data_IF_337855241093
#
_entry.id   IF_337855241093
#
_cell.length_a   1.000
_cell.length_b   1.000
_cell.length_c   1.000
_cell.angle_alpha   90.00
_cell.angle_beta   90.00
_cell.angle_gamma   90.00
#
_symmetry.space_group_name_H-M   'P 1'
#
loop_
_entity.id
_entity.type
_entity.pdbx_description
1 polymer ?
#
# COMPACT_ATOMS: atom_id res chain seq x y z
N UNK A 1 5.23 -5.06 -1.25
CA UNK A 1 5.42 -6.24 -2.57
C UNK A 1 5.01 -7.76 -2.36
N UNK A 2 3.90 -8.11 -2.43
CA UNK A 2 3.72 -9.73 -2.58
C UNK A 2 4.89 -10.53 -2.66
N UNK A 3 5.15 -11.79 -1.94
CA UNK A 3 6.16 -12.63 -2.36
C UNK A 3 5.50 -13.98 -1.91
N UNK A 4 4.23 -14.57 -2.65
CA UNK A 4 4.34 -15.96 -2.86
C UNK A 4 5.05 -17.02 -2.25
N UNK A 5 6.10 -17.05 -2.55
CA UNK A 5 6.86 -18.50 -2.03
C UNK A 5 7.51 -18.25 -0.64
N UNK A 6 7.16 -17.43 0.06
CA UNK A 6 7.29 -17.29 1.31
C UNK A 6 6.20 -16.72 2.23
N UNK A 7 4.83 -16.55 1.52
CA UNK A 7 3.47 -15.89 2.45
C UNK A 7 3.93 -14.58 2.85
N UNK A 8 4.52 -13.73 2.45
CA UNK A 8 4.65 -12.65 3.09
C UNK A 8 4.86 -11.59 2.41
N UNK A 9 5.07 -10.27 2.85
CA UNK A 9 5.12 -8.94 2.21
C UNK A 9 6.29 -8.59 2.69
N UNK A 10 7.30 -8.53 1.18
CA UNK A 10 8.55 -7.60 1.05
C UNK A 10 7.90 -5.77 1.12
N UNK A 11 8.93 -5.18 2.70
CA UNK A 11 8.68 -4.25 3.19
C UNK A 11 9.65 -3.09 2.26
N UNK A 12 9.55 -2.02 1.57
CA UNK A 12 10.39 -0.80 1.04
C UNK A 12 10.04 0.23 1.96
N UNK A 13 11.31 0.59 3.17
CA UNK A 13 11.45 1.20 4.13
C UNK A 13 10.76 2.44 3.40
N UNK A 14 10.62 4.08 4.25
CA UNK A 14 11.11 4.88 4.00
C UNK A 14 11.94 5.78 3.83
N UNK A 15 13.22 5.06 4.36
CA UNK A 15 14.31 5.72 4.46
C UNK A 15 14.96 5.26 2.84
N UNK A 16 14.71 4.11 2.77
CA UNK A 16 15.10 3.58 0.91
C UNK A 16 14.65 5.03 -0.34
N UNK A 17 13.38 5.12 -0.30
CA UNK A 17 12.64 6.08 -0.84
C UNK A 17 13.21 7.81 -0.61
N UNK A 18 14.28 7.64 0.58
CA UNK A 18 15.18 9.08 0.82
C UNK A 18 16.23 9.16 0.36
N UNK A 19 16.71 7.78 0.39
CA UNK A 19 17.99 7.70 -0.50
C UNK A 19 18.21 7.56 -1.54
N UNK A 20 17.03 7.24 -1.92
CA UNK A 20 17.68 6.67 -3.81
C UNK A 20 18.09 7.98 -4.81
N UNK A 21 18.63 7.56 -5.37
CA UNK A 21 19.15 9.06 -6.11
C UNK A 21 18.65 8.41 -7.42
N UNK A 22 18.46 10.06 -8.53
CA UNK A 22 17.82 9.78 -10.47
C UNK A 22 18.31 8.28 -11.23
N UNK A 23 19.46 8.01 -10.95
CA UNK A 23 20.11 6.94 -11.67
C UNK A 23 19.44 5.40 -10.84
N UNK A 24 19.42 5.83 -9.47
CA UNK A 24 18.54 4.57 -8.87
C UNK A 24 17.20 4.74 -9.50
N UNK A 25 16.55 4.90 -9.19
CA UNK A 25 14.64 4.98 -9.73
C UNK A 25 14.25 3.77 -10.54
N UNK A 26 15.04 2.92 -11.35
CA UNK A 26 14.29 2.20 -12.32
C UNK A 26 14.21 1.27 -10.85
N UNK A 27 15.60 0.66 -9.96
CA UNK A 27 15.41 -0.13 -8.96
C UNK A 27 14.44 -0.31 -7.60
N UNK A 28 13.39 1.69 -8.03
CA UNK A 28 12.14 1.11 -7.24
C UNK A 28 11.00 0.67 -8.13
N UNK A 29 10.96 0.81 -9.49
CA UNK A 29 10.30 -0.29 -10.23
C UNK A 29 10.28 -1.42 -10.50
N UNK A 30 11.63 -2.21 -10.27
CA UNK A 30 12.34 -3.67 -9.62
C UNK A 30 11.79 -3.80 -8.85
N UNK A 31 11.85 -2.79 -7.67
CA UNK A 31 11.53 -3.24 -6.34
C UNK A 31 9.53 -3.65 -6.01
N UNK A 32 9.14 -2.92 -6.34
CA UNK A 32 7.40 -2.74 -6.20
C UNK A 32 6.75 -3.88 -7.67
N UNK A 33 7.52 -3.89 -8.95
CA UNK A 33 7.08 -4.62 -10.37
C UNK A 33 8.11 -5.77 -10.43
N UNK A 34 8.17 -6.73 -9.37
CA UNK A 34 9.42 -7.65 -9.74
C UNK A 34 9.11 -8.42 -10.95
N UNK A 35 10.29 -8.97 -12.03
CA UNK A 35 9.98 -10.34 -12.68
C UNK A 35 10.86 -11.68 -12.02
N UNK A 36 10.48 -12.66 -12.57
CA UNK A 36 11.02 -14.06 -11.62
C UNK A 36 12.66 -13.76 -11.49
N UNK A 37 13.08 -13.36 -12.47
CA UNK A 37 14.26 -13.78 -12.80
C UNK A 37 14.99 -12.44 -11.48
N UNK A 38 14.15 -11.81 -11.08
CA UNK A 38 14.99 -10.29 -10.08
C UNK A 38 15.24 -10.75 -8.68
N UNK A 39 16.63 -10.24 -8.19
CA UNK A 39 17.05 -10.43 -6.79
C UNK A 39 17.01 -9.35 -6.17
N UNK A 40 15.77 -9.41 -5.53
CA UNK A 40 15.32 -7.89 -4.19
C UNK A 40 15.91 -8.12 -2.92
N UNK A 41 17.05 -7.30 -2.34
CA UNK A 41 17.44 -6.95 -1.03
C UNK A 41 16.74 -7.11 0.05
N UNK A 42 16.16 -7.73 0.58
CA UNK A 42 15.85 -7.39 2.53
C UNK A 42 16.16 -6.00 2.69
N UNK A 43 15.62 -4.88 3.07
CA UNK A 43 16.04 -3.80 3.57
C UNK A 43 15.25 -3.69 5.09
N UNK A 44 14.82 -5.01 5.80
CA UNK A 44 14.31 -5.28 6.66
C UNK A 44 15.00 -5.04 8.15
N UNK A 45 15.60 -3.51 8.52
CA UNK A 45 16.94 -3.29 10.01
C UNK A 45 16.69 -4.96 10.65
N UNK A 46 17.74 -5.41 11.20
CA UNK A 46 17.34 -6.83 12.13
C UNK A 46 17.24 -6.38 13.39
N UNK A 47 16.43 -6.51 14.74
CA UNK A 47 16.10 -6.11 15.68
C UNK A 47 17.51 -6.25 16.17
N UNK A 48 17.95 -4.80 16.53
CA UNK A 48 19.13 -4.22 17.94
C UNK A 48 19.20 -5.67 18.47
N UNK A 49 20.01 -6.16 19.11
CA UNK A 49 20.21 -6.91 20.23
C UNK A 49 19.93 -5.68 21.49
N UNK A 50 19.16 -6.37 22.32
CA UNK A 50 19.19 -5.35 23.87
C UNK A 50 19.94 -5.25 24.37
N UNK A 51 20.33 -3.75 24.83
CA UNK A 51 21.58 -3.56 25.29
C UNK A 51 21.97 -4.55 26.60
N UNK A 52 23.22 -4.81 26.60
CA UNK A 52 23.36 -6.63 27.40
C UNK A 52 23.63 -5.58 28.93
N UNK A 53 23.25 -5.25 29.46
CA UNK A 53 23.54 -4.40 30.91
C UNK A 53 24.48 -5.39 31.66
N UNK A 54 25.82 -4.98 31.61
CA UNK A 54 27.05 -5.69 32.14
C UNK A 54 26.62 -5.48 33.78
N UNK A 55 26.33 -6.47 34.07
CA UNK A 55 26.30 -6.36 35.72
C UNK A 55 27.40 -6.73 36.37
N UNK A 56 28.56 -6.32 36.54
CA UNK A 56 29.57 -6.30 37.20
C UNK A 56 29.58 -5.39 38.72
N UNK A 57 29.60 -5.72 39.75
CA UNK A 57 29.27 -5.18 41.25
C UNK A 57 31.02 -4.76 41.80
N UNK A 58 30.54 -4.00 43.10
CA UNK A 58 31.12 -3.66 43.82
C UNK A 58 32.21 -2.91 44.01
N UNK A 59 32.37 -1.44 44.60
CA UNK A 59 33.23 -1.18 46.20
C UNK A 59 33.12 -0.16 46.48
N UNK A 60 32.56 0.33 47.84
CA UNK A 60 32.71 1.44 48.03
C UNK A 60 33.69 2.88 48.46
N UNK A 61 33.49 3.95 48.69
CA UNK A 61 34.08 5.12 48.79
C UNK A 61 33.32 6.21 49.60
N UNK A 62 34.03 6.91 50.28
CA UNK A 62 33.42 7.82 51.54
C UNK A 62 32.64 9.82 50.92
N UNK A 63 32.13 10.17 51.08
CA UNK A 63 31.88 11.37 51.79
C UNK A 63 31.73 12.62 51.02
N UNK A 64 31.11 13.41 51.58
CA UNK A 64 30.96 14.98 51.74
C UNK A 64 30.31 16.06 50.94
N UNK A 65 29.46 16.79 51.65
CA UNK A 65 29.10 18.09 51.52
C UNK A 65 28.08 18.66 50.15
N UNK A 66 27.13 19.58 50.59
CA UNK A 66 26.33 19.99 51.49
C UNK A 66 25.04 20.89 50.82
N UNK A 67 24.22 21.04 51.30
CA UNK A 67 23.01 22.64 51.10
C UNK A 67 22.60 22.48 49.64
N UNK A 68 21.25 22.73 49.45
CA UNK A 68 20.00 23.02 50.26
C UNK A 68 18.68 23.43 48.99
N UNK A 69 16.84 24.02 49.55
CA UNK A 69 16.67 24.21 50.64
C UNK A 69 15.08 23.80 50.93
N UNK A 70 14.42 24.43 51.89
CA UNK A 70 13.36 24.88 51.64
C UNK A 70 11.97 23.71 51.23
N UNK A 71 11.17 23.63 52.43
CA UNK A 71 10.07 22.27 52.21
C UNK A 71 8.85 23.45 52.66
N UNK A 72 7.69 23.62 52.21
CA UNK A 72 6.59 24.06 53.19
C UNK A 72 5.47 22.97 52.10
N UNK A 73 4.49 22.73 52.79
CA UNK A 73 3.28 22.11 54.31
C UNK A 73 2.12 21.49 53.68
N UNK A 74 2.25 19.94 53.92
CA UNK A 74 0.87 19.74 53.77
C UNK A 74 0.07 20.12 54.91
N UNK A 75 -1.59 19.23 55.21
CA UNK A 75 -1.64 18.09 55.97
C UNK A 75 -3.13 17.65 55.49
N UNK A 76 -3.27 16.49 55.53
CA UNK A 76 -3.50 15.02 55.65
C UNK A 76 -5.52 15.56 55.50
N UNK A 77 -5.41 14.15 54.50
CA UNK A 77 -6.18 12.97 55.20
C UNK A 77 -7.62 12.91 55.59
N UNK A 78 -8.46 11.75 55.40
CA UNK A 78 -8.29 10.30 55.19
C UNK A 78 -9.24 9.91 54.62
N UNK A 79 -8.57 8.73 54.29
CA UNK A 79 -9.60 7.46 54.12
C UNK A 79 -11.06 6.82 53.35
N UNK A 80 -10.72 6.27 52.52
CA UNK A 80 -11.75 4.62 52.58
C UNK A 80 -11.49 3.41 51.60
N UNK A 81 -10.99 2.46 52.01
CA UNK A 81 -11.25 1.36 50.89
C UNK A 81 -12.07 0.65 50.35
N UNK A 82 -12.32 -0.09 49.30
CA UNK A 82 -12.09 -1.22 48.84
C UNK A 82 -12.42 -1.39 46.94
N UNK A 83 -12.23 -2.82 46.95
CA UNK A 83 -12.58 -3.18 45.42
C UNK A 83 -13.57 -2.61 44.67
N UNK A 84 -13.76 -3.00 43.18
CA UNK A 84 -13.10 -4.11 42.50
C UNK A 84 -13.50 -3.60 40.74
N UNK A 85 -12.86 -4.82 39.64
CA UNK A 85 -12.96 -5.42 38.35
C UNK A 85 -13.15 -4.14 37.33
N UNK A 86 -12.92 -4.19 36.99
CA UNK A 86 -13.23 -3.03 34.93
C UNK A 86 -12.51 -3.02 33.92
N UNK A 87 -12.04 -4.21 33.39
CA UNK A 87 -11.30 -4.31 32.53
C UNK A 87 -12.07 -3.45 31.18
N UNK A 88 -11.98 -2.26 30.44
CA UNK A 88 -10.49 -1.94 29.61
C UNK A 88 -11.17 -2.47 27.88
N UNK A 89 -11.24 -2.21 27.41
CA UNK A 89 -11.76 -2.27 26.05
C UNK A 89 -10.64 -1.24 24.77
N UNK A 90 -9.94 -1.71 24.08
CA UNK A 90 -9.80 -1.26 23.16
C UNK A 90 -9.32 -1.70 22.08
N UNK A 91 -9.61 -1.45 20.65
CA UNK A 91 -9.85 -2.41 19.47
C UNK A 91 -8.59 -2.46 19.07
N UNK A 92 -8.09 -3.85 18.19
CA UNK A 92 -6.78 -4.63 18.10
C UNK A 92 -5.98 -3.55 17.29
N UNK A 93 -5.17 -3.56 17.05
CA UNK A 93 -4.24 -3.09 16.24
C UNK A 93 -3.45 -4.15 15.29
N UNK A 94 -3.12 -3.88 14.40
CA UNK A 94 -2.82 -5.09 13.36
C UNK A 94 -1.64 -5.61 13.54
N UNK A 95 -1.21 -7.51 13.66
CA UNK A 95 -0.87 -8.40 13.11
C UNK A 95 0.43 -8.05 13.37
N UNK A 96 1.49 -8.78 14.58
CA UNK A 96 2.65 -8.67 15.16
C UNK A 96 3.10 -10.35 14.15
N UNK A 97 4.51 -9.80 13.75
CA UNK A 97 4.38 -11.35 12.66
C UNK A 97 5.07 -12.36 13.46
N UNK A 98 4.45 -13.75 13.77
CA UNK A 98 5.24 -14.27 14.40
C UNK A 98 6.36 -14.64 13.57
N UNK A 99 7.82 -15.24 14.47
CA UNK A 99 9.09 -15.55 14.23
C UNK A 99 8.68 -17.32 13.87
N UNK A 100 9.31 -18.01 12.58
CA UNK A 100 9.75 -18.78 12.47
C UNK A 100 10.20 -19.38 13.62
N UNK A 101 9.69 -20.69 14.42
CA UNK A 101 10.41 -21.94 15.54
C UNK A 101 11.63 -22.49 14.46
N UNK A 102 12.79 -22.25 14.34
CA UNK A 102 13.46 -22.82 13.67
C UNK A 102 14.29 -23.80 14.61
N UNK A 103 14.58 -24.52 14.92
CA UNK A 103 15.33 -25.95 16.06
C UNK A 103 17.25 -25.89 15.42
N UNK A 104 18.19 -25.56 16.20
CA UNK A 104 19.16 -26.38 15.82
C UNK A 104 20.23 -25.88 14.65
N UNK A 105 21.47 -25.28 15.10
CA UNK A 105 22.62 -25.61 14.20
C UNK A 105 22.98 -25.65 13.01
N UNK A 106 23.61 -24.48 12.61
CA UNK A 106 24.85 -24.26 11.35
C UNK A 106 25.81 -22.84 11.75
N UNK A 107 26.60 -22.72 11.54
CA UNK A 107 27.04 -21.39 11.91
C UNK A 107 27.16 -21.28 10.20
N UNK A 108 26.94 -20.24 9.67
CA UNK A 108 26.98 -19.56 8.56
C UNK A 108 26.80 -17.74 8.91
N UNK A 109 27.81 -17.03 8.28
CA UNK A 109 26.96 -15.56 8.48
C UNK A 109 26.41 -15.17 7.56
N UNK A 110 24.92 -14.36 8.28
CA UNK A 110 23.91 -13.76 7.45
C UNK A 110 24.07 -13.25 6.65
N UNK A 111 23.51 -14.18 5.33
CA UNK A 111 23.33 -13.49 4.18
C UNK A 111 22.26 -12.84 4.21
N UNK A 112 22.16 -11.58 3.74
CA UNK A 112 20.57 -10.44 3.81
C UNK A 112 20.13 -11.48 2.85
N UNK A 113 19.24 -12.01 3.28
CA UNK A 113 18.20 -11.87 3.07
C UNK A 113 17.09 -11.70 1.51
N UNK A 114 17.88 -12.14 0.13
CA UNK A 114 17.13 -11.51 -0.87
C UNK A 114 15.96 -12.28 -1.40
N UNK A 115 14.95 -12.05 -1.89
CA UNK A 115 13.77 -12.36 -2.59
C UNK A 115 13.99 -12.85 -4.05
N UNK A 116 13.33 -13.83 -4.58
CA UNK A 116 13.70 -14.19 -5.94
C UNK A 116 12.60 -15.10 -6.30
N UNK A 117 12.35 -15.51 -7.56
CA UNK A 117 11.05 -16.12 -8.01
C UNK A 117 9.95 -15.98 -7.77
N UNK A 118 9.80 -14.18 -8.00
CA UNK A 118 8.09 -13.78 -7.67
C UNK A 118 7.49 -13.82 -8.33
N UNK A 119 6.20 -13.95 -8.11
CA UNK A 119 4.72 -14.72 -8.24
C UNK A 119 4.11 -14.55 -9.47
N UNK A 120 4.69 -13.64 -10.29
CA UNK A 120 3.41 -12.60 -11.35
C UNK A 120 4.47 -13.52 -12.27
N UNK A 121 3.58 -14.06 -13.52
CA UNK A 121 4.12 -14.36 -14.86
C UNK A 121 4.39 -12.81 -15.43
N UNK A 122 5.36 -12.89 -15.87
CA UNK A 122 5.68 -11.74 -17.15
C UNK A 122 4.61 -11.31 -17.96
N UNK A 123 3.83 -12.23 -18.62
CA UNK A 123 2.25 -12.01 -19.55
C UNK A 123 1.81 -10.82 -18.37
N UNK A 124 1.51 -11.52 -17.43
CA UNK A 124 0.47 -10.42 -16.29
C UNK A 124 0.76 -9.15 -16.27
N UNK A 125 2.25 -9.69 -15.77
CA UNK A 125 2.94 -7.65 -15.61
C UNK A 125 3.03 -6.87 -16.43
N UNK A 126 3.08 -7.20 -17.80
CA UNK A 126 3.12 -6.74 -18.52
C UNK A 126 1.66 -6.06 -19.04
N UNK A 127 0.81 -6.74 -19.10
CA UNK A 127 -0.57 -6.30 -19.11
C UNK A 127 -1.28 -5.20 -17.38
N UNK A 128 -0.48 -5.70 -16.79
CA UNK A 128 -0.88 -4.34 -14.96
C UNK A 128 0.05 -3.49 -15.72
N UNK A 129 1.35 -3.22 -16.29
CA UNK A 129 2.19 -1.85 -16.53
C UNK A 129 1.57 -1.35 -17.77
N UNK A 130 0.69 -2.25 -19.18
CA UNK A 130 0.42 -0.96 -19.92
C UNK A 130 -0.96 -0.44 -19.30
N UNK A 131 -1.78 -1.52 -18.06
CA UNK A 131 -3.12 -0.57 -17.83
C UNK A 131 -2.28 0.12 -16.65
N UNK A 132 -1.59 0.63 -16.06
CA UNK A 132 -1.02 1.50 -15.14
C UNK A 132 -0.21 2.74 -16.02
N UNK A 133 -0.15 2.55 -17.21
CA UNK A 133 0.29 3.85 -17.95
C UNK A 133 -1.16 4.36 -18.67
N UNK A 134 -1.84 3.53 -18.77
CA UNK A 134 -3.26 4.17 -18.94
C UNK A 134 -4.22 5.62 -17.86
N UNK A 135 -3.76 4.45 -16.56
CA UNK A 135 -4.52 5.06 -15.67
C UNK A 135 -3.86 6.35 -15.18
N UNK A 136 -2.49 6.29 -15.44
CA UNK A 136 -1.01 7.55 -15.58
C UNK A 136 -1.77 8.62 -17.07
N UNK A 137 -1.81 8.19 -17.55
CA UNK A 137 -1.71 9.39 -18.69
C UNK A 137 -3.17 9.80 -18.61
N UNK A 138 -4.19 9.40 -18.20
CA UNK A 138 -5.75 9.85 -17.73
C UNK A 138 -5.80 10.68 -16.62
N UNK A 139 -5.01 10.26 -15.34
CA UNK A 139 -4.32 11.14 -14.05
C UNK A 139 -4.16 12.19 -14.35
N UNK A 140 -2.98 12.29 -15.44
CA UNK A 140 -2.04 13.36 -16.15
C UNK A 140 -3.21 14.47 -16.70
N UNK A 141 -3.95 13.76 -17.63
CA UNK A 141 -5.08 14.72 -18.64
C UNK A 141 -6.06 15.24 -17.52
N UNK A 142 -6.58 14.86 -16.39
CA UNK A 142 -7.14 15.52 -15.13
C UNK A 142 -6.93 16.58 -14.77
N UNK A 143 -5.29 16.22 -14.04
CA UNK A 143 -4.41 17.42 -13.47
C UNK A 143 -4.45 18.57 -14.56
N UNK A 144 -4.34 18.41 -15.96
CA UNK A 144 -3.76 18.88 -16.56
C UNK A 144 -4.82 20.14 -16.77
N UNK A 145 -5.86 20.12 -16.43
CA UNK A 145 -7.19 20.50 -16.71
C UNK A 145 -7.87 21.12 -15.04
N UNK A 146 -7.15 20.94 -13.94
CA UNK A 146 -7.49 21.60 -12.98
C UNK A 146 -6.54 22.82 -12.19
N UNK A 147 -7.14 23.79 -12.29
CA UNK A 147 -6.14 25.20 -11.66
C UNK A 147 -6.26 24.57 -9.99
N UNK A 148 -4.85 23.54 -9.66
CA UNK A 148 -5.13 23.76 -8.08
C UNK A 148 -3.70 23.40 -8.43
N UNK A 149 -3.27 23.60 -6.47
CA UNK A 149 -1.63 22.98 -6.28
C UNK A 149 -1.86 22.21 -5.49
N UNK A 150 -1.06 21.02 -5.73
CA UNK A 150 -1.00 19.72 -4.85
C UNK A 150 0.54 19.27 -4.00
N UNK A 151 0.60 20.29 -2.85
CA UNK A 151 1.62 19.98 -2.20
C UNK A 151 1.94 18.82 -1.16
N UNK A 152 2.69 17.90 -1.12
CA UNK A 152 2.71 16.76 -0.19
C UNK A 152 1.88 15.85 -0.70
N UNK A 153 0.82 15.76 -1.74
CA UNK A 153 -0.17 14.59 -2.16
C UNK A 153 0.81 13.33 -2.93
N UNK A 154 0.26 12.38 -2.79
CA UNK A 154 0.62 10.97 -2.73
C UNK A 154 -0.03 10.54 -4.11
N UNK A 155 0.85 9.59 -5.04
CA UNK A 155 0.12 8.70 -6.24
C UNK A 155 0.00 7.33 -5.10
N UNK A 156 -1.33 6.92 -4.96
CA UNK A 156 -1.41 5.25 -4.51
C UNK A 156 -1.57 4.12 -5.09
N UNK A 157 -0.75 3.15 -5.86
CA UNK A 157 -0.83 2.24 -6.51
C UNK A 157 -1.37 0.90 -5.89
N UNK A 158 -2.37 0.23 -6.23
CA UNK A 158 -2.31 -0.92 -5.69
C UNK A 158 -2.92 -1.85 -7.14
N UNK A 159 -2.38 -2.90 -6.67
CA UNK A 159 -2.88 -4.19 -8.06
C UNK A 159 -2.97 -5.50 -7.40
N UNK A 160 -3.30 -6.55 -8.22
CA UNK A 160 -3.42 -7.95 -7.43
C UNK A 160 -2.58 -8.50 -7.88
N UNK A 161 -1.64 -9.33 -7.06
CA UNK A 161 -0.55 -10.11 -6.90
C UNK A 161 -0.86 -11.74 -6.50
N UNK A 162 -2.01 -12.18 -6.32
CA UNK A 162 -2.35 -13.63 -6.93
C UNK A 162 -2.69 -13.81 -8.30
N UNK A 163 -2.11 -14.34 -9.10
CA UNK A 163 -2.10 -15.18 -10.29
C UNK A 163 -3.58 -14.89 -10.99
N UNK A 164 -4.07 -16.01 -10.31
CA UNK A 164 -5.43 -16.43 -10.65
C UNK A 164 -6.34 -15.57 -10.69
N UNK A 165 -6.87 -14.48 -9.28
CA UNK A 165 -7.41 -13.66 -9.30
C UNK A 165 -7.13 -12.12 -10.29
N UNK A 166 -5.72 -12.49 -10.31
CA UNK A 166 -4.99 -11.00 -10.68
C UNK A 166 -5.70 -11.24 -12.66
N UNK A 167 -5.30 -12.68 -13.44
CA UNK A 167 -5.25 -12.91 -14.59
C UNK A 167 -7.19 -12.43 -15.29
N UNK A 168 -8.05 -13.06 -13.87
CA UNK A 168 -9.71 -13.06 -14.12
C UNK A 168 -9.82 -11.93 -14.47
N UNK A 169 -9.11 -10.97 -13.24
CA UNK A 169 -9.66 -9.36 -12.92
C UNK A 169 -9.11 -8.79 -14.40
N UNK A 170 -8.12 -8.79 -14.76
CA UNK A 170 -7.20 -8.42 -16.42
C UNK A 170 -8.22 -8.29 -17.04
N UNK A 171 -8.98 -9.91 -17.88
CA UNK A 171 -10.03 -9.74 -18.74
C UNK A 171 -11.22 -9.35 -18.30
N UNK A 172 -11.35 -9.36 -17.49
CA UNK A 172 -12.79 -8.67 -16.55
C UNK A 172 -12.68 -7.10 -17.21
N UNK A 173 -11.39 -6.43 -16.78
CA UNK A 173 -11.13 -4.79 -17.19
C UNK A 173 -11.13 -4.49 -18.92
N UNK A 174 -10.79 -5.62 -19.40
CA UNK A 174 -10.53 -5.15 -20.71
C UNK A 174 -12.00 -5.24 -21.28
N UNK A 175 -12.38 -6.09 -20.84
CA UNK A 175 -14.30 -6.29 -21.60
C UNK A 175 -14.86 -5.10 -21.04
N UNK A 176 -14.78 -4.85 -19.99
CA UNK A 176 -15.57 -3.68 -19.60
C UNK A 176 -14.61 -2.00 -20.40
N UNK A 177 -13.47 -2.63 -20.77
CA UNK A 177 -12.98 -1.03 -22.12
C UNK A 177 -13.75 -1.26 -22.85
N UNK A 178 -13.89 -2.82 -23.60
CA UNK A 178 -13.92 -2.63 -24.73
C UNK A 178 -15.48 -2.34 -24.96
N UNK A 179 -16.35 -3.19 -23.96
CA UNK A 179 -18.05 -2.75 -24.13
C UNK A 179 -18.20 -1.06 -23.72
N UNK A 180 -17.22 -0.62 -23.10
CA UNK A 180 -17.68 1.10 -22.92
C UNK A 180 -17.07 1.76 -24.45
N UNK A 181 -16.16 1.43 -25.01
CA UNK A 181 -15.49 1.50 -26.13
C UNK A 181 -16.50 1.94 -27.06
N UNK A 182 -16.90 0.62 -27.37
CA UNK A 182 -18.03 0.58 -28.23
C UNK A 182 -19.83 1.08 -28.63
N UNK A 183 -19.61 1.53 -26.56
CA UNK A 183 -20.94 2.10 -26.19
C UNK A 183 -20.77 3.57 -26.29
N UNK A 184 -19.34 4.14 -25.89
CA UNK A 184 -18.91 5.84 -26.62
C UNK A 184 -18.82 5.85 -28.17
N UNK A 185 -18.60 5.11 -28.82
CA UNK A 185 -18.93 4.90 -30.09
C UNK A 185 -20.09 4.84 -31.01
N UNK A 186 -21.24 4.16 -30.33
CA UNK A 186 -22.38 4.27 -30.63
C UNK A 186 -23.33 5.97 -30.10
N UNK A 187 -22.25 6.34 -29.81
CA UNK A 187 -23.58 7.63 -29.60
C UNK A 187 -24.47 7.18 -28.52
N UNK A 188 -24.79 6.69 -27.68
CA UNK A 188 -25.98 6.30 -26.66
C UNK A 188 -25.62 7.84 -25.45
N UNK A 189 -27.10 8.77 -25.91
CA UNK A 189 -26.91 9.75 -25.15
C UNK A 189 -27.43 9.90 -23.58
N UNK A 190 -26.66 8.54 -22.78
CA UNK A 190 -27.38 8.45 -21.63
C UNK A 190 -27.73 9.81 -21.10
N UNK A 191 -28.61 10.17 -20.42
CA UNK A 191 -29.44 10.79 -19.48
C UNK A 191 -28.44 12.00 -19.05
N UNK A 192 -28.29 13.40 -18.88
CA UNK A 192 -27.12 14.55 -18.21
C UNK A 192 -27.81 14.59 -16.35
N UNK A 193 -28.57 13.59 -15.42
CA UNK A 193 -29.41 13.64 -14.59
C UNK A 193 -28.79 12.75 -13.53
N UNK A 194 -28.59 11.46 -13.97
CA UNK A 194 -27.77 10.39 -12.65
C UNK A 194 -26.58 10.80 -11.54
N UNK A 195 -26.69 11.48 -10.98
CA UNK A 195 -25.91 12.44 -9.91
C UNK A 195 -24.79 11.03 -9.42
N UNK A 196 -23.74 10.95 -10.13
CA UNK A 196 -23.09 10.40 -9.79
C UNK A 196 -22.51 10.74 -8.02
N UNK A 197 -22.66 10.42 -6.85
CA UNK A 197 -22.59 10.69 -5.65
C UNK A 197 -21.02 10.26 -5.47
N UNK A 198 -20.18 11.27 -4.89
CA UNK A 198 -18.83 11.49 -4.78
C UNK A 198 -18.27 10.05 -3.72
N UNK A 199 -18.79 9.56 -3.58
CA UNK A 199 -18.77 7.92 -2.94
C UNK A 199 -19.34 6.95 -3.28
N UNK A 200 -19.64 6.60 -4.42
CA UNK A 200 -19.77 5.72 -5.24
C UNK A 200 -18.85 4.74 -6.22
N UNK A 201 -17.11 5.54 -6.25
CA UNK A 201 -16.25 5.57 -7.10
C UNK A 201 -15.34 4.34 -6.53
N UNK A 202 -15.81 3.12 -5.85
CA UNK A 202 -15.11 2.23 -5.82
C UNK A 202 -15.17 1.03 -7.43
N UNK A 203 -15.04 1.88 -8.19
CA UNK A 203 -15.07 1.83 -9.51
C UNK A 203 -15.79 0.17 -9.94
N UNK A 204 -16.84 0.09 -8.50
CA UNK A 204 -18.28 -0.48 -9.16
C UNK A 204 -19.32 0.29 -10.15
N UNK A 205 -19.38 0.42 -10.70
CA UNK A 205 -20.05 1.42 -12.12
C UNK A 205 -21.60 1.24 -11.92
N UNK A 206 -22.30 1.81 -10.96
CA UNK A 206 -24.19 1.58 -10.95
C UNK A 206 -24.90 2.02 -12.00
N UNK A 207 -24.63 1.44 -13.12
CA UNK A 207 -25.83 0.87 -14.08
C UNK A 207 -25.39 0.41 -15.46
N UNK A 208 -26.29 -0.19 -16.00
CA UNK A 208 -25.98 -1.59 -16.58
C UNK A 208 -25.32 -2.94 -15.92
N UNK A 209 -26.60 -4.12 -15.41
CA UNK A 209 -27.85 -4.40 -15.66
C UNK A 209 -27.82 -5.13 -16.97
N UNK A 210 -27.17 -6.50 -17.06
CA UNK A 210 -27.75 -7.66 -16.93
C UNK A 210 -26.59 -8.73 -16.86
N UNK A 211 -26.60 -9.28 -15.99
CA UNK A 211 -26.40 -10.88 -15.88
C UNK A 211 -27.44 -11.11 -15.24
N UNK A 212 -27.87 -12.21 -15.51
CA UNK A 212 -29.27 -12.75 -15.05
C UNK A 212 -28.94 -14.03 -14.20
N UNK A 213 -27.93 -13.74 -13.37
CA UNK A 213 -27.62 -14.45 -12.25
C UNK A 213 -27.54 -14.00 -10.90
N UNK A 214 -28.27 -13.16 -11.21
CA UNK A 214 -29.09 -12.76 -9.64
C UNK A 214 -30.26 -14.03 -8.89
N UNK A 215 -29.69 -14.89 -8.97
CA UNK A 215 -30.36 -16.04 -8.08
C UNK A 215 -30.42 -15.59 -7.14
N UNK A 216 -31.77 -15.05 -6.51
CA UNK A 216 -32.48 -15.06 -4.98
C UNK A 216 -31.32 -15.81 -4.01
N UNK A 217 -30.79 -15.16 -3.04
CA UNK A 217 -30.01 -16.04 -1.82
C UNK A 217 -30.08 -15.48 -1.10
N UNK A 218 -31.45 -14.78 -0.61
CA UNK A 218 -31.75 -14.12 0.87
C UNK A 218 -31.49 -15.25 2.04
N UNK A 219 -30.07 -15.74 2.08
CA UNK A 219 -29.44 -16.68 3.30
C UNK A 219 -28.72 -16.02 3.73
N UNK A 220 -28.68 -15.92 5.34
CA UNK A 220 -27.60 -15.35 6.13
C UNK A 220 -26.33 -15.71 6.26
N UNK A 221 -25.55 -15.78 5.26
CA UNK A 221 -24.56 -16.87 5.02
C UNK A 221 -23.10 -16.78 5.89
N UNK A 222 -22.94 -16.98 7.42
CA UNK A 222 -22.13 -17.26 8.03
C UNK A 222 -20.77 -17.78 7.80
N UNK A 223 -20.40 -17.58 6.43
CA UNK A 223 -19.29 -18.70 5.89
C UNK A 223 -18.59 -17.27 5.13
N UNK A 224 -17.55 -17.25 5.91
CA UNK A 224 -16.74 -16.18 4.96
C UNK A 224 -15.79 -16.42 3.74
N UNK A 225 -16.18 -17.30 3.21
CA UNK A 225 -15.54 -17.96 2.21
C UNK A 225 -15.81 -17.97 0.45
N UNK A 226 -17.83 -17.45 0.73
CA UNK A 226 -18.51 -16.91 -0.07
C UNK A 226 -18.37 -15.29 -0.55
N UNK A 227 -18.01 -15.10 0.64
CA UNK A 227 -17.67 -13.32 1.07
C UNK A 227 -16.29 -13.13 0.39
N UNK A 228 -15.10 -14.03 0.69
CA UNK A 228 -13.87 -13.66 -0.04
C UNK A 228 -13.79 -13.93 -1.97
N UNK A 229 -15.10 -14.94 -2.15
CA UNK A 229 -15.21 -15.13 -3.70
C UNK A 229 -16.45 -14.04 -4.48
N UNK A 230 -17.16 -13.42 -3.80
CA UNK A 230 -17.92 -12.08 -3.85
C UNK A 230 -16.68 -11.13 -3.92
N UNK A 231 -16.02 -10.91 -3.06
CA UNK A 231 -15.09 -9.47 -3.09
C UNK A 231 -14.21 -10.06 -4.16
N UNK A 232 -13.71 -11.24 -4.40
CA UNK A 232 -12.55 -11.43 -5.78
C UNK A 232 -13.16 -11.01 -6.98
N UNK A 233 -14.18 -11.30 -7.43
CA UNK A 233 -15.38 -10.43 -8.29
C UNK A 233 -14.84 -9.37 -8.69
N UNK A 234 -15.32 -8.33 -7.60
CA UNK A 234 -15.19 -7.30 -7.78
C UNK A 234 -13.83 -6.52 -7.60
N UNK A 235 -12.56 -7.06 -6.93
CA UNK A 235 -11.21 -6.60 -7.29
C UNK A 235 -11.44 -5.81 -8.42
N UNK A 236 -10.30 -5.08 -8.74
CA UNK A 236 -9.94 -4.60 -10.14
C UNK A 236 -8.25 -4.79 -9.53
N UNK A 237 -7.69 -5.25 -11.35
CA UNK A 237 -6.80 -6.03 -11.08
C UNK A 237 -5.51 -4.67 -10.88
N UNK A 238 -5.45 -3.48 -10.99
CA UNK A 238 -4.62 -2.09 -10.70
C UNK A 238 -5.62 -1.10 -9.74
N UNK A 239 -5.66 -0.46 -9.17
CA UNK A 239 -5.85 0.80 -9.19
C UNK A 239 -4.89 1.94 -8.93
N UNK A 240 -5.15 3.09 -9.40
CA UNK A 240 -4.80 4.14 -9.35
C UNK A 240 -5.10 5.15 -8.82
N UNK A 241 -4.53 5.73 -7.69
CA UNK A 241 -5.46 7.65 -6.60
C UNK A 241 -4.16 8.34 -6.52
N UNK A 242 -4.66 9.56 -6.05
CA UNK A 242 -4.12 10.71 -5.91
C UNK A 242 -4.95 10.70 -4.41
N UNK A 243 -3.67 10.99 -3.36
CA UNK A 243 -4.28 10.59 -2.01
C UNK A 243 -3.42 12.09 -1.61
N UNK A 244 -3.48 12.14 0.21
CA UNK A 244 -2.97 13.28 1.06
C UNK A 244 -3.07 15.09 0.51
N UNK A 245 -4.50 15.20 0.63
CA UNK A 245 -4.96 16.33 0.07
C UNK A 245 -4.45 17.86 1.27
N UNK A 246 -4.05 17.47 2.02
CA UNK A 246 -3.79 18.21 2.93
C UNK A 246 -3.15 19.51 3.02
N UNK A 247 -2.13 19.88 2.19
CA UNK A 247 -1.72 21.21 1.72
C UNK A 247 -2.14 21.29 0.11
N UNK A 248 -3.18 20.68 -0.14
CA UNK A 248 -3.89 21.46 -1.44
C UNK A 248 -4.49 22.10 -1.47
N UNK A 249 -4.79 23.03 -2.32
CA UNK A 249 -5.65 24.57 -2.59
C UNK A 249 -5.85 25.01 -4.12
N UNK A 250 -7.02 25.58 -4.39
CA UNK A 250 -7.79 26.22 -5.56
C UNK A 250 -6.47 27.27 -5.92
N UNK A 251 -5.71 27.73 -6.98
CA UNK A 251 -5.10 28.62 -7.63
C UNK A 251 -5.48 29.13 -9.25
N UNK A 252 -7.16 29.75 -9.54
CA UNK A 252 -7.43 29.67 -10.11
C UNK A 252 -6.42 31.09 -10.98
N UNK A 253 -6.72 31.21 -12.58
CA UNK A 253 -5.77 31.92 -13.19
C UNK A 253 -4.43 31.36 -13.39
N UNK A 254 -3.86 30.67 -12.92
CA UNK A 254 -2.73 30.13 -12.54
C UNK A 254 -2.06 28.54 -13.21
N UNK A 255 -3.38 28.13 -13.98
CA UNK A 255 -2.95 27.14 -14.87
C UNK A 255 -2.99 25.77 -14.08
N UNK A 256 -2.45 24.55 -14.56
CA UNK A 256 -2.35 23.43 -14.03
C UNK A 256 -1.00 23.19 -13.36
N UNK A 257 -0.90 22.69 -12.29
CA UNK A 257 0.38 22.34 -11.45
C UNK A 257 1.18 21.77 -11.90
N UNK A 258 2.36 22.41 -12.94
CA UNK A 258 3.43 21.66 -13.63
C UNK A 258 4.34 20.48 -13.00
N UNK A 259 4.65 21.01 -11.36
CA UNK A 259 5.31 19.89 -10.82
C UNK A 259 5.18 18.42 -10.26
N UNK A 260 3.36 18.66 -10.62
CA UNK A 260 2.76 17.14 -10.30
C UNK A 260 2.89 16.82 -11.41
N UNK A 261 2.69 17.51 -13.04
CA UNK A 261 2.67 17.01 -13.89
C UNK A 261 3.57 16.47 -14.69
N UNK A 262 4.83 17.15 -13.65
CA UNK A 262 6.21 16.52 -14.34
C UNK A 262 6.78 15.51 -13.70
N UNK A 263 5.84 15.01 -12.15
CA UNK A 263 6.25 13.78 -11.61
C UNK A 263 5.34 12.88 -12.32
N UNK A 264 4.30 12.92 -13.11
CA UNK A 264 3.51 12.12 -13.52
C UNK A 264 4.39 11.87 -14.47
N UNK A 265 5.16 12.76 -15.48
CA UNK A 265 5.54 12.31 -16.60
C UNK A 265 7.00 11.36 -16.34
N UNK A 266 7.52 12.06 -15.19
CA UNK A 266 8.89 11.03 -14.57
C UNK A 266 8.20 9.83 -14.19
N UNK A 267 6.94 9.11 -13.69
CA UNK A 267 6.85 7.97 -13.21
C UNK A 267 6.31 7.32 -14.22
N UNK A 268 5.47 8.00 -15.55
CA UNK A 268 5.39 7.53 -16.45
C UNK A 268 6.85 6.80 -17.72
N UNK A 269 7.44 7.65 -17.37
CA UNK A 269 9.04 6.79 -18.08
C UNK A 269 9.53 5.86 -17.63
N UNK A 270 9.77 5.49 -16.33
CA UNK A 270 10.69 4.83 -15.01
C UNK A 270 8.91 3.25 -15.48
N UNK A 271 7.62 3.53 -15.45
CA UNK A 271 6.65 2.41 -15.62
C UNK A 271 7.41 2.09 -17.45
N UNK A 272 6.97 2.74 -18.57
CA UNK A 272 7.44 2.40 -19.50
C UNK A 272 8.94 1.73 -19.72
N UNK A 273 10.36 2.05 -19.05
CA UNK A 273 11.12 1.82 -18.91
C UNK A 273 11.17 -0.29 -18.63
N UNK A 274 10.23 0.01 -17.28
CA UNK A 274 10.00 -1.58 -16.17
C UNK A 274 9.14 -2.48 -17.33
N UNK A 275 8.31 -1.44 -18.29
CA UNK A 275 7.19 -2.60 -19.20
C UNK A 275 8.02 -2.82 -20.70
N UNK A 276 9.52 -2.47 -21.05
CA UNK A 276 10.14 -2.93 -21.71
C UNK A 276 11.13 -4.02 -21.10
N UNK A 277 11.76 -3.87 -19.86
CA UNK A 277 12.40 -5.28 -19.22
C UNK A 277 11.34 -6.10 -19.11
N UNK A 278 10.03 -5.98 -18.66
CA UNK A 278 9.26 -7.68 -18.54
C UNK A 278 9.04 -7.62 -20.19
N UNK A 279 9.34 -6.83 -21.37
CA UNK A 279 9.19 -7.66 -22.74
C UNK A 279 10.18 -7.99 -23.28
N UNK A 280 11.40 -7.74 -22.99
CA UNK A 280 12.29 -8.65 -23.12
C UNK A 280 13.12 -9.74 -22.57
N UNK A 281 11.44 -10.24 -21.53
CA UNK A 281 11.92 -11.24 -20.26
C UNK A 281 10.83 -12.45 -20.81
N UNK A 282 10.35 -12.05 -22.16
CA UNK A 282 9.03 -13.30 -22.47
C UNK A 282 9.24 -14.23 -23.43
#
# INVERSE_FOLDING_TARGET
TWHAPTGSYISTPKSFGKTITAAQLPLGMVRFFPLPSDEIPSLATPPSPPPTATAAAGSAGEAGSSSEAAAHLLPVEPGKSTSDTGTADLPPTPVTAIPPSSSSSSSTPPSHASYASHAIPPRLLLRVLTLLLTELDRLAQVLSQLEMRFVGSSVLIVYEADVGRLEAALDRAEERRAVGALRAAEGDGGEPGRQRSAFSDDGSSASSFSDEDDEEDDEEDLDGVKEDERRARRCPPLTLRMIDFAHTWLAEGEGPDEGVLEGLRSLRGLVEGRREEVQKAL
#
